data_IF_924275011239
#
_entry.id   IF_924275011239
#
_cell.length_a   1.000
_cell.length_b   1.000
_cell.length_c   1.000
_cell.angle_alpha   90.00
_cell.angle_beta   90.00
_cell.angle_gamma   90.00
#
_symmetry.space_group_name_H-M   'P 1'
#
loop_
_entity.id
_entity.type
_entity.pdbx_description
1 polymer ?
#
# COMPACT_ATOMS: atom_id res chain seq x y z
N UNK A 1 27.45 -7.44 15.68
CA UNK A 1 26.44 -7.56 16.33
C UNK A 1 25.08 -7.34 15.88
N UNK A 2 24.58 -6.33 14.97
CA UNK A 2 23.44 -5.73 14.16
C UNK A 2 23.55 -6.50 13.04
N UNK A 3 24.56 -6.79 12.12
CA UNK A 3 24.49 -7.12 10.96
C UNK A 3 24.37 -8.83 11.03
N UNK A 4 24.28 -9.85 12.14
CA UNK A 4 24.08 -10.63 12.28
C UNK A 4 22.30 -11.15 12.66
N UNK A 5 22.12 -9.98 13.51
CA UNK A 5 20.54 -10.00 13.69
C UNK A 5 19.77 -9.73 12.86
N UNK A 6 19.79 -9.22 11.80
CA UNK A 6 19.27 -8.99 10.64
C UNK A 6 19.77 -9.86 9.43
N UNK A 7 20.39 -10.72 9.38
CA UNK A 7 20.70 -12.30 8.37
C UNK A 7 19.62 -13.31 9.12
N UNK A 8 19.95 -13.43 10.56
CA UNK A 8 19.54 -14.36 11.59
C UNK A 8 17.75 -13.92 11.41
N UNK A 9 17.02 -12.55 10.71
CA UNK A 9 15.89 -11.97 10.79
C UNK A 9 15.09 -12.53 9.54
N UNK A 10 16.36 -12.37 8.26
CA UNK A 10 15.88 -13.09 7.43
C UNK A 10 15.79 -14.48 7.02
N UNK A 11 16.74 -15.26 7.31
CA UNK A 11 16.37 -16.88 7.73
C UNK A 11 15.78 -17.51 8.50
N UNK A 12 15.57 -16.85 9.51
CA UNK A 12 14.15 -16.99 10.11
C UNK A 12 12.92 -17.08 9.87
N UNK A 13 12.36 -16.16 8.65
CA UNK A 13 11.48 -15.49 8.17
C UNK A 13 11.23 -16.32 6.94
N UNK A 14 12.37 -17.30 6.10
CA UNK A 14 12.34 -17.82 5.60
C UNK A 14 11.89 -19.66 5.90
N UNK A 15 12.52 -19.46 7.19
CA UNK A 15 12.38 -21.06 7.46
C UNK A 15 11.59 -20.97 8.27
N UNK A 16 10.54 -20.15 8.53
CA UNK A 16 9.40 -19.55 8.79
C UNK A 16 8.22 -20.50 7.61
N UNK A 17 8.20 -20.01 6.45
CA UNK A 17 7.43 -19.95 5.50
C UNK A 17 7.53 -21.69 4.94
N UNK A 18 9.06 -21.68 4.88
CA UNK A 18 8.73 -23.24 4.29
C UNK A 18 8.99 -24.67 5.39
N UNK A 19 8.67 -24.41 6.53
CA UNK A 19 7.56 -25.10 8.06
C UNK A 19 6.45 -24.99 7.84
N UNK A 20 5.69 -23.49 7.46
CA UNK A 20 4.46 -23.86 7.03
C UNK A 20 3.86 -24.84 5.91
N UNK A 21 4.49 -24.48 4.90
CA UNK A 21 4.78 -25.41 3.30
C UNK A 21 4.64 -26.93 3.65
N UNK A 22 5.58 -27.27 4.74
CA UNK A 22 5.86 -28.90 4.94
C UNK A 22 4.15 -29.15 6.44
N UNK A 23 4.10 -28.36 6.46
CA UNK A 23 2.61 -28.37 7.36
C UNK A 23 1.51 -28.98 6.92
N UNK A 24 1.47 -27.88 5.41
CA UNK A 24 0.24 -28.05 4.72
C UNK A 24 0.29 -29.43 3.80
N UNK A 25 1.44 -29.98 3.58
CA UNK A 25 1.59 -31.07 2.76
C UNK A 25 1.10 -32.34 3.81
N UNK A 26 1.19 -32.78 5.09
CA UNK A 26 1.04 -33.58 5.81
C UNK A 26 -0.52 -33.60 6.15
N UNK A 27 -1.43 -32.84 6.41
CA UNK A 27 -2.77 -32.89 6.31
C UNK A 27 -3.70 -33.06 5.50
N UNK A 28 -4.01 -33.16 4.31
CA UNK A 28 -4.94 -33.58 3.29
C UNK A 28 -4.90 -35.16 3.24
N UNK A 29 -3.62 -36.02 3.36
CA UNK A 29 -3.17 -36.91 3.64
C UNK A 29 -4.24 -38.19 4.24
N UNK A 30 -4.96 -37.47 5.17
CA UNK A 30 -6.17 -38.47 6.00
C UNK A 30 -7.31 -38.54 6.09
N UNK A 31 -7.90 -36.98 5.43
CA UNK A 31 -9.44 -37.56 5.35
C UNK A 31 -9.75 -36.69 3.56
N UNK A 32 -10.27 -38.08 2.82
CA UNK A 32 -10.12 -37.44 1.64
C UNK A 32 -11.26 -39.10 0.14
N UNK A 33 -11.65 -39.84 1.03
CA UNK A 33 -12.50 -40.91 -0.14
C UNK A 33 -13.75 -40.37 -0.26
N UNK A 34 -14.26 -40.53 -1.34
CA UNK A 34 -15.60 -40.36 -1.58
C UNK A 34 -15.44 -39.69 -2.40
N UNK A 35 -16.11 -39.32 -4.26
CA UNK A 35 -16.39 -38.95 -4.83
C UNK A 35 -17.08 -37.57 -5.13
N UNK A 36 -16.88 -36.72 -5.85
CA UNK A 36 -17.04 -36.67 -7.61
C UNK A 36 -17.97 -36.17 -7.84
N UNK A 37 -17.75 -34.89 -8.68
CA UNK A 37 -18.71 -34.34 -9.54
C UNK A 37 -17.75 -33.24 -9.89
N UNK A 38 -17.31 -33.33 -10.91
CA UNK A 38 -16.40 -32.29 -11.55
C UNK A 38 -17.02 -31.87 -13.08
N UNK A 39 -16.56 -30.48 -13.33
CA UNK A 39 -16.88 -29.98 -14.49
C UNK A 39 -16.19 -28.23 -13.71
N UNK A 40 -14.64 -27.86 -14.24
CA UNK A 40 -13.59 -27.86 -14.83
C UNK A 40 -13.21 -27.03 -15.26
N UNK A 41 -11.77 -26.49 -14.03
CA UNK A 41 -10.98 -25.12 -14.76
C UNK A 41 -9.64 -26.07 -14.39
N UNK A 42 -8.79 -26.74 -15.32
CA UNK A 42 -7.77 -27.20 -15.05
C UNK A 42 -6.54 -26.19 -15.00
N UNK A 43 -6.16 -25.75 -14.15
CA UNK A 43 -4.39 -25.39 -13.59
C UNK A 43 -3.67 -26.69 -14.30
N UNK A 44 -3.23 -25.63 -15.08
CA UNK A 44 -1.68 -26.26 -16.10
C UNK A 44 -0.74 -26.29 -15.13
N UNK A 45 -0.44 -27.67 -13.93
CA UNK A 45 0.88 -27.94 -13.47
C UNK A 45 1.66 -27.82 -14.64
N UNK A 46 3.34 -27.23 -14.16
CA UNK A 46 3.89 -27.60 -15.39
C UNK A 46 4.82 -28.92 -14.80
N UNK A 47 4.71 -29.83 -15.39
CA UNK A 47 5.42 -31.15 -15.22
C UNK A 47 6.81 -31.06 -15.78
N UNK A 48 7.98 -31.25 -14.71
CA UNK A 48 9.23 -31.35 -15.23
C UNK A 48 10.16 -31.48 -16.61
N UNK A 49 10.98 -31.62 -16.87
CA UNK A 49 12.00 -32.16 -17.83
C UNK A 49 13.06 -31.23 -18.18
N UNK A 50 14.49 -31.78 -17.93
CA UNK A 50 15.92 -31.10 -18.04
C UNK A 50 16.73 -31.32 -17.38
N UNK A 51 17.93 -31.95 -16.96
CA UNK A 51 18.89 -32.54 -16.19
C UNK A 51 19.94 -31.90 -17.23
N UNK A 52 21.00 -32.08 -16.88
CA UNK A 52 22.60 -31.90 -17.29
C UNK A 52 23.03 -30.50 -17.32
N UNK A 53 24.39 -29.83 -16.83
CA UNK A 53 25.66 -31.39 -16.16
C UNK A 53 26.18 -29.95 -15.12
N UNK A 54 27.42 -30.68 -14.84
CA UNK A 54 28.37 -30.43 -14.10
C UNK A 54 29.53 -29.63 -15.05
N UNK A 55 30.37 -28.65 -14.24
CA UNK A 55 31.45 -28.62 -14.14
C UNK A 55 32.43 -28.01 -12.83
N UNK A 56 32.66 -28.75 -11.71
CA UNK A 56 34.10 -28.23 -11.08
C UNK A 56 35.38 -27.36 -10.73
N UNK A 57 35.92 -26.77 -10.25
CA UNK A 57 36.98 -26.26 -10.68
C UNK A 57 37.48 -26.33 -8.83
N UNK A 58 37.89 -27.10 -8.23
CA UNK A 58 38.57 -26.79 -7.35
C UNK A 58 40.19 -26.46 -7.21
N UNK A 59 40.55 -25.77 -6.36
CA UNK A 59 42.35 -26.01 -5.87
C UNK A 59 43.13 -25.04 -6.38
N UNK A 60 43.62 -24.53 -4.42
CA UNK A 60 44.51 -24.61 -4.14
C UNK A 60 44.59 -24.11 -2.51
N UNK A 61 44.67 -24.64 -1.63
CA UNK A 61 45.75 -23.85 -0.32
C UNK A 61 46.98 -23.33 -0.55
N UNK A 62 47.79 -22.95 0.34
CA UNK A 62 48.40 -23.57 0.96
C UNK A 62 49.26 -21.69 1.71
N UNK A 63 48.85 -21.95 3.16
CA UNK A 63 49.74 -21.27 4.14
C UNK A 63 51.50 -19.99 3.90
N UNK A 64 51.26 -19.44 5.34
CA UNK A 64 52.23 -19.14 6.10
C UNK A 64 53.68 -18.13 5.88
N UNK A 65 53.43 -17.12 6.27
CA UNK A 65 54.68 -17.15 7.33
C UNK A 65 54.50 -15.60 8.21
N UNK A 66 54.86 -15.97 10.23
CA UNK A 66 55.19 -14.92 10.56
C UNK A 66 55.84 -14.61 10.86
N UNK A 67 56.20 -13.44 11.39
CA UNK A 67 57.13 -12.54 12.08
C UNK A 67 56.88 -11.26 13.24
N UNK A 68 57.08 -11.01 14.36
CA UNK A 68 56.64 -10.61 15.56
C UNK A 68 57.86 -9.40 16.09
N UNK A 69 57.54 -7.65 16.25
CA UNK A 69 58.00 -7.23 17.75
C UNK A 69 58.59 -6.62 17.26
N UNK A 70 59.25 -5.09 18.14
CA UNK A 70 58.22 -4.82 19.40
C UNK A 70 58.03 -3.11 19.37
N UNK A 71 57.18 -3.22 19.90
CA UNK A 71 56.94 -1.69 20.65
C UNK A 71 58.07 -0.80 21.00
N UNK A 72 57.91 0.61 21.26
CA UNK A 72 58.35 1.40 21.65
C UNK A 72 57.11 2.59 22.01
N UNK A 73 57.31 3.08 23.75
CA UNK A 73 56.31 3.82 24.66
C UNK A 73 55.98 4.97 24.34
N UNK A 74 54.37 5.38 24.52
CA UNK A 74 54.26 6.81 24.97
C UNK A 74 54.76 8.41 24.63
N UNK A 75 53.42 8.78 24.33
CA UNK A 75 52.77 9.64 25.03
C UNK A 75 51.82 10.50 24.33
N UNK A 76 50.79 11.21 24.89
CA UNK A 76 49.32 11.22 24.12
C UNK A 76 48.94 12.68 23.94
N UNK A 77 48.90 13.03 22.39
CA UNK A 77 48.85 14.26 22.09
C UNK A 77 47.33 14.37 22.14
N UNK A 78 46.70 15.09 22.28
CA UNK A 78 45.26 15.85 22.88
C UNK A 78 44.82 16.25 20.98
N UNK A 79 43.78 15.56 20.33
CA UNK A 79 43.02 15.83 19.63
C UNK A 79 42.99 17.26 19.66
N UNK A 80 43.53 17.82 18.84
CA UNK A 80 42.94 19.90 18.51
C UNK A 80 41.41 19.49 17.84
N UNK A 81 40.54 20.07 18.85
CA UNK A 81 39.42 20.52 18.33
C UNK A 81 39.46 21.30 16.98
N UNK A 82 38.65 21.11 15.85
CA UNK A 82 38.69 22.05 14.74
C UNK A 82 37.92 23.32 15.06
N UNK A 83 38.43 24.17 14.50
CA UNK A 83 37.89 25.22 15.50
C UNK A 83 35.96 25.29 14.86
N UNK A 84 35.12 25.93 15.82
CA UNK A 84 33.90 25.94 15.22
C UNK A 84 33.96 26.91 14.50
N UNK A 85 32.95 26.49 13.10
CA UNK A 85 32.87 27.21 12.05
C UNK A 85 32.33 28.37 12.56
N UNK A 86 32.47 29.52 12.47
CA UNK A 86 31.31 30.56 12.82
C UNK A 86 30.15 30.91 11.74
N UNK A 87 29.16 31.06 12.29
CA UNK A 87 27.93 31.18 11.60
C UNK A 87 28.23 32.58 10.46
N UNK A 88 28.21 32.19 9.44
CA UNK A 88 28.36 33.30 8.08
C UNK A 88 26.86 33.99 8.70
N UNK A 89 27.14 35.24 8.05
CA UNK A 89 26.01 36.12 7.91
C UNK A 89 24.88 35.85 7.19
N UNK A 90 24.67 34.54 5.95
CA UNK A 90 23.82 34.54 4.90
C UNK A 90 23.39 32.87 4.88
N UNK A 91 23.86 32.20 6.57
CA UNK A 91 22.89 30.89 6.47
C UNK A 91 21.30 31.40 6.17
N UNK A 92 20.40 31.38 5.39
CA UNK A 92 18.88 31.15 5.47
C UNK A 92 18.20 30.51 7.23
N UNK A 93 17.61 31.10 8.14
CA UNK A 93 17.13 30.69 9.11
C UNK A 93 16.61 29.80 9.04
N UNK A 94 16.68 28.46 9.52
CA UNK A 94 16.54 27.25 9.62
C UNK A 94 14.97 27.47 9.42
N UNK A 95 13.91 27.61 8.73
CA UNK A 95 12.48 27.75 9.43
C UNK A 95 12.37 26.39 9.85
N UNK A 96 11.74 26.31 10.96
CA UNK A 96 11.46 24.96 11.81
C UNK A 96 10.20 24.61 11.38
N UNK A 97 10.60 23.53 10.30
CA UNK A 97 9.55 23.09 9.48
C UNK A 97 8.71 22.03 10.18
N UNK A 98 7.13 22.49 9.71
CA UNK A 98 6.14 21.84 10.12
C UNK A 98 5.80 20.90 9.34
N UNK A 99 5.26 19.71 10.19
CA UNK A 99 5.15 19.02 9.43
C UNK A 99 4.10 18.98 8.17
N UNK A 100 3.44 20.24 7.79
CA UNK A 100 2.56 20.62 6.39
C UNK A 100 4.01 21.09 5.49
N UNK A 101 5.01 21.81 5.92
CA UNK A 101 5.78 22.04 5.12
C UNK A 101 6.81 20.37 4.57
N UNK A 102 7.15 19.91 5.45
CA UNK A 102 7.33 18.41 5.16
C UNK A 102 7.07 17.55 4.30
N UNK A 103 5.87 17.43 4.26
CA UNK A 103 4.82 16.77 3.36
C UNK A 103 4.72 17.49 1.96
N UNK A 104 5.05 18.91 1.90
CA UNK A 104 4.71 19.63 0.58
C UNK A 104 5.71 19.44 -0.42
N UNK A 105 7.03 20.11 0.69
CA UNK A 105 8.47 19.14 0.30
C UNK A 105 8.65 17.80 -0.27
N UNK A 106 7.95 16.96 0.42
CA UNK A 106 8.59 15.36 -0.18
C UNK A 106 7.19 15.39 -1.53
N UNK A 107 6.29 15.81 -1.67
CA UNK A 107 5.46 16.13 -2.55
C UNK A 107 5.98 16.73 -3.64
N UNK A 108 6.44 18.18 -3.74
CA UNK A 108 7.41 18.52 -4.80
C UNK A 108 8.69 17.68 -5.73
N UNK A 109 9.34 16.95 -4.62
CA UNK A 109 10.65 16.43 -4.85
C UNK A 109 10.07 14.63 -5.09
N UNK A 110 9.07 13.80 -5.04
CA UNK A 110 8.83 13.11 -5.17
C UNK A 110 8.77 12.79 -6.89
N UNK A 111 8.50 13.75 -7.66
CA UNK A 111 8.83 13.35 -9.24
C UNK A 111 10.02 12.71 -9.92
N UNK A 112 11.39 13.32 -8.99
CA UNK A 112 12.98 13.48 -9.32
C UNK A 112 13.29 11.91 -9.00
N UNK A 113 12.32 10.74 -7.78
CA UNK A 113 12.72 9.95 -7.59
C UNK A 113 12.03 8.69 -8.60
N UNK A 114 12.83 8.47 -9.58
CA UNK A 114 12.54 7.11 -10.46
C UNK A 114 13.29 5.89 -9.88
N UNK A 115 14.76 6.47 -9.39
CA UNK A 115 15.51 4.76 -9.08
C UNK A 115 15.39 4.61 -7.65
N UNK A 116 15.32 3.44 -7.14
CA UNK A 116 15.08 2.54 -5.89
C UNK A 116 16.86 2.80 -5.28
N UNK A 117 17.74 3.17 -5.75
CA UNK A 117 18.88 3.50 -5.09
C UNK A 117 19.38 4.65 -4.92
N UNK A 118 18.45 5.69 -5.27
CA UNK A 118 18.67 7.02 -4.73
C UNK A 118 17.80 7.25 -3.11
N UNK A 119 19.12 8.17 -2.39
CA UNK A 119 18.52 8.47 -0.88
C UNK A 119 17.24 9.28 -0.97
N UNK A 120 16.89 8.81 0.36
CA UNK A 120 15.08 9.42 0.52
C UNK A 120 15.35 11.09 0.51
N UNK A 121 14.44 12.12 0.16
CA UNK A 121 14.71 13.07 0.32
C UNK A 121 14.62 13.34 1.95
N UNK A 122 15.11 14.18 2.57
CA UNK A 122 15.46 15.02 3.93
C UNK A 122 13.95 15.19 4.23
N UNK A 123 13.44 15.47 3.50
CA UNK A 123 11.95 15.80 4.16
C UNK A 123 11.17 14.39 4.50
N UNK A 124 10.95 13.37 3.73
CA UNK A 124 10.46 11.93 3.89
C UNK A 124 11.34 11.33 4.88
N UNK A 125 12.38 11.48 4.90
CA UNK A 125 13.26 11.23 6.08
C UNK A 125 12.86 11.29 7.57
N UNK A 126 12.81 12.72 7.89
CA UNK A 126 12.33 13.25 9.20
C UNK A 126 10.61 12.99 9.60
N UNK A 127 9.51 12.55 8.10
CA UNK A 127 8.61 12.17 8.46
C UNK A 127 8.42 11.38 8.98
N UNK A 128 9.42 10.75 8.63
CA UNK A 128 9.38 9.06 8.93
C UNK A 128 10.36 8.56 10.50
N UNK A 129 10.89 9.47 11.20
CA UNK A 129 11.64 9.90 11.85
C UNK A 129 10.45 10.28 13.39
N UNK A 130 9.93 11.38 12.53
CA UNK A 130 8.61 11.64 13.25
C UNK A 130 7.50 10.26 13.57
N UNK A 131 7.14 9.96 12.61
CA UNK A 131 5.99 8.85 12.71
C UNK A 131 6.51 7.51 13.73
N UNK A 132 7.67 7.96 14.41
CA UNK A 132 7.69 6.45 15.27
C UNK A 132 7.21 6.57 16.53
N UNK A 133 6.46 7.62 16.46
CA UNK A 133 5.66 7.87 17.71
C UNK A 133 4.32 8.17 17.64
N UNK A 134 3.30 7.54 18.00
CA UNK A 134 1.86 8.00 18.03
C UNK A 134 1.60 9.24 17.92
N UNK A 135 2.15 9.88 18.47
CA UNK A 135 1.77 11.45 18.21
C UNK A 135 2.28 12.05 16.90
N UNK A 136 3.33 11.66 16.65
CA UNK A 136 3.93 12.26 15.54
C UNK A 136 3.46 11.20 14.11
N UNK A 137 3.03 10.14 14.36
CA UNK A 137 2.50 9.69 13.36
C UNK A 137 0.78 10.65 13.13
N UNK A 138 0.04 10.38 13.94
CA UNK A 138 -1.33 11.41 14.37
C UNK A 138 -0.96 12.89 13.64
N UNK A 139 0.16 13.31 13.43
CA UNK A 139 0.44 14.88 13.23
C UNK A 139 0.64 14.62 11.28
N UNK A 140 1.61 13.56 11.20
CA UNK A 140 2.01 12.94 9.56
C UNK A 140 0.82 13.10 9.31
N UNK A 141 -0.23 12.26 9.73
CA UNK A 141 -1.91 11.28 8.72
C UNK A 141 -2.58 12.57 8.87
N UNK A 142 -2.57 13.30 10.11
CA UNK A 142 -3.91 14.53 9.80
C UNK A 142 -2.74 16.09 8.82
N UNK A 143 -1.38 15.67 8.53
CA UNK A 143 -0.81 16.81 7.63
C UNK A 143 -1.21 16.15 5.99
N UNK A 144 -1.28 14.83 6.39
CA UNK A 144 -1.44 14.63 4.75
C UNK A 144 -2.91 14.77 4.36
N UNK A 145 -3.75 14.70 5.04
CA UNK A 145 -5.37 15.02 4.90
C UNK A 145 -5.58 16.28 4.20
N UNK A 146 -4.54 17.39 5.42
CA UNK A 146 -5.14 18.61 4.71
C UNK A 146 -3.98 19.50 4.00
N UNK A 147 -2.90 19.01 3.64
CA UNK A 147 -2.22 20.09 2.88
C UNK A 147 -2.02 19.18 1.28
N UNK A 148 -2.35 17.66 0.65
CA UNK A 148 -2.04 17.51 -0.70
C UNK A 148 -2.99 18.18 -1.34
N UNK A 149 -2.89 18.60 -2.49
CA UNK A 149 -3.94 19.47 -3.38
C UNK A 149 -4.42 18.26 -4.09
N UNK A 150 -5.75 18.50 -4.46
CA UNK A 150 -6.49 17.70 -5.30
C UNK A 150 -5.78 17.74 -6.59
N UNK A 151 -5.49 18.86 -7.17
CA UNK A 151 -4.75 19.06 -8.49
C UNK A 151 -3.31 18.28 -8.73
N UNK A 152 -2.91 17.61 -7.55
CA UNK A 152 -1.51 17.02 -7.99
C UNK A 152 -1.64 15.64 -8.58
N UNK A 153 -1.09 15.09 -8.83
CA UNK A 153 -1.60 13.79 -9.52
C UNK A 153 -0.48 12.49 -8.62
N UNK A 154 0.32 13.34 -8.12
CA UNK A 154 0.94 12.16 -7.16
C UNK A 154 0.26 12.74 -5.51
N UNK A 155 -0.05 13.13 -5.59
CA UNK A 155 -0.55 13.35 -4.64
C UNK A 155 -1.23 11.94 -3.51
N UNK A 156 -1.95 11.26 -4.39
CA UNK A 156 -2.01 9.97 -3.57
C UNK A 156 -1.11 8.93 -3.27
N UNK A 157 -0.21 8.96 -4.68
CA UNK A 157 0.88 8.23 -4.12
C UNK A 157 1.77 8.72 -3.14
N UNK A 158 1.75 9.92 -2.74
CA UNK A 158 2.80 10.28 -1.83
C UNK A 158 2.04 10.00 0.08
N UNK A 159 0.86 9.82 -0.21
CA UNK A 159 0.23 9.54 0.45
C UNK A 159 0.22 8.20 1.37
N UNK A 160 0.31 7.07 -0.08
CA UNK A 160 0.42 5.57 0.43
C UNK A 160 2.17 5.70 0.49
N UNK A 161 2.90 6.24 -0.76
CA UNK A 161 4.48 6.25 -0.34
C UNK A 161 5.13 6.49 1.29
N UNK A 162 4.49 7.27 1.94
CA UNK A 162 4.56 8.00 3.36
C UNK A 162 4.07 6.81 4.47
N UNK A 163 2.79 6.59 4.34
CA UNK A 163 2.29 5.31 5.00
C UNK A 163 2.56 4.12 5.02
N UNK A 164 3.51 3.96 3.62
CA UNK A 164 3.77 2.23 4.13
C UNK A 164 4.76 2.32 4.92
N UNK A 165 6.08 3.33 4.90
CA UNK A 165 7.55 3.02 5.70
C UNK A 165 7.06 3.43 6.84
N UNK A 166 6.19 3.92 7.52
CA UNK A 166 5.56 4.83 8.39
C UNK A 166 5.37 2.92 9.33
N UNK A 167 5.57 2.74 11.01
CA UNK A 167 5.52 2.12 11.62
C UNK A 167 3.91 2.22 11.78
N UNK A 168 3.64 0.34 11.82
CA UNK A 168 1.93 0.03 12.09
C UNK A 168 1.38 0.68 13.31
N UNK A 169 0.28 1.64 13.23
CA UNK A 169 0.03 2.31 14.33
C UNK A 169 -0.46 1.64 15.38
N UNK A 170 -0.77 1.65 17.13
CA UNK A 170 -1.29 1.20 17.74
C UNK A 170 -2.78 1.42 17.68
N UNK A 171 -3.51 0.16 18.56
CA UNK A 171 -4.86 0.31 18.84
C UNK A 171 -5.61 2.03 19.20
N UNK A 172 -4.61 2.38 20.30
CA UNK A 172 -4.48 3.64 20.78
C UNK A 172 -4.48 4.71 19.44
N UNK A 173 -3.62 5.05 18.75
CA UNK A 173 -3.30 5.98 17.63
C UNK A 173 -4.76 5.45 16.74
N UNK A 174 -4.92 4.58 16.61
CA UNK A 174 -5.91 4.12 15.13
C UNK A 174 -7.61 5.15 16.34
N UNK A 175 -7.83 4.51 17.37
CA UNK A 175 -8.62 5.36 18.17
C UNK A 175 -8.85 6.67 18.14
N UNK A 176 -7.62 6.91 18.43
CA UNK A 176 -7.58 8.64 18.56
C UNK A 176 -7.63 9.41 17.13
N UNK A 177 -6.88 8.67 16.23
CA UNK A 177 -7.02 9.22 14.59
C UNK A 177 -8.65 8.88 14.39
N UNK A 178 -9.43 7.88 14.83
CA UNK A 178 -11.12 7.82 14.47
C UNK A 178 -11.85 8.88 15.49
N UNK A 179 -11.50 9.18 16.56
CA UNK A 179 -11.84 10.45 17.34
C UNK A 179 -11.99 11.86 16.49
N UNK A 180 -10.58 11.64 15.97
CA UNK A 180 -10.48 13.33 15.52
C UNK A 180 -10.89 13.05 14.05
N UNK A 181 -10.81 12.60 13.33
CA UNK A 181 -11.60 12.45 12.02
C UNK A 181 -13.31 12.49 12.17
N UNK A 182 -13.45 12.36 13.21
CA UNK A 182 -15.16 11.85 13.11
C UNK A 182 -15.93 11.65 12.18
N UNK A 183 -16.07 10.92 11.57
CA UNK A 183 -16.56 10.75 10.30
C UNK A 183 -17.88 10.22 9.97
N UNK A 184 -18.48 10.94 9.33
CA UNK A 184 -19.91 10.02 9.38
C UNK A 184 -20.49 10.63 7.71
N UNK A 185 -21.49 9.79 7.65
CA UNK A 185 -22.56 10.60 6.27
C UNK A 185 -22.98 11.87 6.08
N UNK A 186 -22.99 12.90 7.17
CA UNK A 186 -23.50 14.03 7.25
C UNK A 186 -21.70 14.71 7.18
N UNK A 187 -20.58 14.14 7.33
CA UNK A 187 -19.32 14.85 7.20
C UNK A 187 -19.16 14.79 5.59
N UNK A 188 -19.51 13.53 5.56
CA UNK A 188 -19.27 13.21 3.59
C UNK A 188 -19.97 13.93 2.94
N UNK A 189 -21.44 14.33 3.51
CA UNK A 189 -21.79 15.38 2.82
C UNK A 189 -21.91 17.23 2.85
N UNK A 190 -21.17 17.42 3.96
CA UNK A 190 -20.96 18.96 4.46
C UNK A 190 -19.87 19.26 3.68
N UNK A 191 -18.74 19.26 3.21
CA UNK A 191 -17.53 19.59 2.66
C UNK A 191 -17.50 19.09 1.25
N UNK A 192 -18.53 19.19 0.19
CA UNK A 192 -18.56 19.12 -1.40
C UNK A 192 -17.47 20.54 -1.58
N UNK A 193 -17.20 21.79 -0.63
CA UNK A 193 -16.15 22.70 -0.80
C UNK A 193 -14.31 22.15 -0.77
N UNK A 194 -14.61 20.94 0.06
CA UNK A 194 -13.25 20.45 -0.18
C UNK A 194 -12.60 19.35 -0.45
N UNK A 195 -12.75 19.40 -1.64
CA UNK A 195 -12.61 17.67 -2.51
C UNK A 195 -11.29 17.09 -2.14
N UNK A 196 -10.75 17.81 -2.25
CA UNK A 196 -8.84 17.55 -1.78
C UNK A 196 -8.63 16.85 -0.14
N UNK A 197 -9.37 17.44 1.26
CA UNK A 197 -9.59 16.88 2.21
C UNK A 197 -10.58 15.57 1.69
N UNK A 198 -11.30 15.50 1.45
CA UNK A 198 -12.44 13.61 1.32
C UNK A 198 -11.10 13.15 0.45
N UNK A 199 -10.97 13.53 -0.70
CA UNK A 199 -9.73 12.50 -1.29
C UNK A 199 -8.72 12.08 -0.72
N UNK A 200 -7.94 12.77 0.05
CA UNK A 200 -7.30 12.45 0.87
C UNK A 200 -7.39 11.70 2.49
N UNK A 201 -8.59 11.71 2.94
CA UNK A 201 -9.08 11.26 3.79
C UNK A 201 -9.32 9.80 3.58
N UNK A 202 -9.93 9.27 2.45
CA UNK A 202 -10.45 8.33 1.20
C UNK A 202 -9.16 7.41 1.21
N UNK A 203 -7.69 8.18 0.76
CA UNK A 203 -6.55 7.75 0.33
C UNK A 203 -5.77 7.32 1.78
N UNK A 204 -5.71 8.04 3.19
CA UNK A 204 -5.36 7.53 4.18
C UNK A 204 -5.99 6.14 4.53
N UNK A 205 -7.52 5.75 4.97
CA UNK A 205 -8.32 5.08 5.20
C UNK A 205 -8.19 4.15 4.15
N UNK A 206 -7.85 3.92 2.67
CA UNK A 206 -7.47 2.72 2.01
C UNK A 206 -6.08 2.10 2.84
N UNK A 207 -5.04 2.92 3.05
CA UNK A 207 -3.99 2.73 2.75
C UNK A 207 -3.57 2.10 4.30
N UNK A 208 -4.70 2.60 5.37
CA UNK A 208 -4.66 2.02 6.69
C UNK A 208 -5.06 0.67 6.75
N UNK A 209 -6.31 0.39 5.40
CA UNK A 209 -7.41 -1.03 5.68
C UNK A 209 -6.46 -1.70 4.60
N UNK A 210 -5.17 -1.46 3.72
CA UNK A 210 -4.14 -2.49 3.49
C UNK A 210 -3.10 -2.78 4.25
N UNK A 211 -2.85 -2.28 4.73
CA UNK A 211 -1.94 -2.20 6.73
C UNK A 211 -2.14 -3.18 7.45
N UNK A 212 -3.50 -2.72 7.69
CA UNK A 212 -4.36 -3.37 8.91
C UNK A 212 -4.50 -4.82 8.30
N UNK A 213 -4.50 -5.76 9.35
CA UNK A 213 -5.61 -7.48 8.89
C UNK A 213 -6.26 -7.82 10.33
N UNK A 214 -7.26 -8.56 10.16
CA UNK A 214 -8.01 -9.27 10.81
C UNK A 214 -8.64 -7.98 12.29
N UNK A 215 -8.38 -7.94 13.33
CA UNK A 215 -9.33 -7.56 14.32
C UNK A 215 -8.76 -5.93 14.29
N UNK A 216 -7.75 -5.33 13.71
CA UNK A 216 -7.17 -3.94 13.67
C UNK A 216 -8.01 -3.16 12.22
N UNK A 217 -8.25 -4.38 11.19
CA UNK A 217 -9.10 -3.59 10.39
C UNK A 217 -10.23 -3.64 10.48
N UNK A 218 -10.88 -4.79 11.37
CA UNK A 218 -12.10 -4.46 11.61
C UNK A 218 -12.42 -3.57 12.45
N UNK A 219 -12.02 -3.66 13.69
CA UNK A 219 -11.70 -2.18 14.24
C UNK A 219 -11.88 -0.59 13.89
N UNK A 220 -11.02 -0.64 12.78
CA UNK A 220 -10.82 0.47 11.91
C UNK A 220 -12.23 0.79 10.99
N UNK A 221 -12.88 -0.20 10.58
CA UNK A 221 -14.18 0.13 9.96
C UNK A 221 -15.15 0.24 10.84
N UNK A 222 -15.44 1.22 11.31
CA UNK A 222 -16.58 2.15 12.30
C UNK A 222 -17.73 2.20 11.77
N UNK A 223 -19.12 2.02 12.06
CA UNK A 223 -20.52 2.41 11.37
C UNK A 223 -19.88 3.96 10.69
N UNK A 224 -19.49 4.60 11.31
CA UNK A 224 -19.32 5.61 10.70
C UNK A 224 -17.93 6.42 9.77
N UNK A 225 -17.31 5.55 9.48
CA UNK A 225 -16.43 5.01 8.75
C UNK A 225 -17.27 5.04 7.80
N UNK A 226 -17.40 3.46 7.50
CA UNK A 226 -18.85 3.20 6.36
C UNK A 226 -19.23 3.99 5.76
N UNK A 227 -20.37 4.64 6.92
CA UNK A 227 -21.38 5.47 5.91
C UNK A 227 -20.76 6.73 5.62
N UNK A 228 -19.46 7.07 5.72
CA UNK A 228 -18.91 8.38 5.40
C UNK A 228 -18.16 7.67 3.45
N UNK A 229 -17.56 6.40 3.82
CA UNK A 229 -17.24 6.03 2.43
C UNK A 229 -18.47 5.94 1.40
N UNK A 230 -19.17 5.24 2.07
CA UNK A 230 -21.05 4.95 1.06
C UNK A 230 -21.64 6.02 0.76
N UNK A 231 -21.61 7.32 1.45
CA UNK A 231 -21.58 9.06 1.09
C UNK A 231 -21.07 9.41 0.10
N UNK A 232 -19.57 8.89 0.20
CA UNK A 232 -19.14 9.38 -0.41
C UNK A 232 -18.79 9.25 -2.16
N UNK A 233 -19.81 8.31 -2.45
CA UNK A 233 -19.70 7.53 -3.63
C UNK A 233 -21.12 8.37 -4.56
N UNK A 234 -21.44 9.23 -3.50
CA UNK A 234 -23.20 9.77 -4.12
C UNK A 234 -22.45 10.69 -5.63
N UNK A 235 -23.99 10.66 -6.10
CA UNK A 235 -23.22 11.74 -7.80
C UNK A 235 -23.14 12.65 -7.46
N UNK A 236 -23.10 13.65 -6.87
CA UNK A 236 -22.81 14.91 -6.30
C UNK A 236 -21.40 15.13 -5.68
N UNK A 237 -20.62 14.31 -5.12
CA UNK A 237 -19.20 13.93 -4.48
C UNK A 237 -18.21 14.61 -5.94
N UNK A 238 -17.08 14.96 -5.49
CA UNK A 238 -16.53 15.04 -6.49
C UNK A 238 -15.60 13.27 -6.99
N UNK A 239 -15.46 13.16 -8.92
CA UNK A 239 -15.12 12.28 -9.09
C UNK A 239 -14.00 11.56 -8.88
N UNK A 240 -12.69 12.18 -8.21
CA UNK A 240 -11.72 11.42 -7.63
C UNK A 240 -12.27 11.20 -6.34
N UNK A 241 -12.96 11.79 -5.04
CA UNK A 241 -13.02 11.44 -3.88
C UNK A 241 -14.08 9.92 -4.28
N UNK A 242 -15.00 9.78 -4.87
CA UNK A 242 -15.90 8.63 -5.19
C UNK A 242 -14.65 7.70 -5.43
N UNK A 243 -13.34 7.77 -6.47
CA UNK A 243 -12.66 7.00 -6.94
C UNK A 243 -12.00 6.43 -5.98
N UNK A 244 -11.46 7.22 -4.86
CA UNK A 244 -10.44 7.05 -3.42
C UNK A 244 -11.43 6.20 -2.57
N UNK A 245 -12.59 6.26 -2.55
CA UNK A 245 -13.75 5.68 -1.51
C UNK A 245 -13.57 4.11 -1.87
N UNK A 246 -13.95 4.22 -3.31
CA UNK A 246 -14.31 2.99 -3.29
C UNK A 246 -13.36 2.00 -3.58
N UNK A 247 -11.79 2.64 -3.86
CA UNK A 247 -11.01 1.89 -3.71
C UNK A 247 -10.31 1.44 -2.02
N UNK A 248 -10.70 2.47 -1.30
CA UNK A 248 -10.83 1.74 0.29
C UNK A 248 -11.79 1.03 0.95
N UNK A 249 -12.98 0.81 -0.04
CA UNK A 249 -13.98 -0.09 0.23
C UNK A 249 -13.25 -1.67 -0.02
N UNK A 250 -12.50 -1.42 -1.04
CA UNK A 250 -12.19 -2.37 -2.13
C UNK A 250 -10.80 -2.63 -0.48
N UNK A 251 -10.14 -2.49 -0.61
CA UNK A 251 -9.36 -2.30 0.44
C UNK A 251 -9.51 -2.93 1.79
N UNK A 252 -10.61 -2.33 2.24
CA UNK A 252 -11.28 -3.15 3.43
C UNK A 252 -11.99 -4.28 3.27
N UNK A 253 -12.37 -4.42 2.10
CA UNK A 253 -13.46 -6.19 2.09
C UNK A 253 -12.12 -7.08 1.90
N UNK A 254 -10.65 -7.17 1.83
CA UNK A 254 -9.78 -7.78 1.41
C UNK A 254 -9.63 -8.42 3.06
N UNK A 255 -10.56 -8.10 4.20
CA UNK A 255 -10.76 -8.67 5.29
C UNK A 255 -11.94 -9.07 5.20
N UNK A 256 -12.23 -10.23 5.55
CA UNK A 256 -13.68 -11.44 5.34
C UNK A 256 -14.69 -10.38 5.98
N UNK A 257 -14.57 -10.57 6.89
CA UNK A 257 -15.78 -9.69 7.93
C UNK A 257 -16.22 -8.36 7.41
N UNK A 258 -14.78 -7.48 6.99
CA UNK A 258 -15.58 -6.43 6.55
C UNK A 258 -16.03 -6.59 5.08
N UNK A 259 -15.59 -7.30 4.34
CA UNK A 259 -16.26 -7.50 2.94
C UNK A 259 -17.98 -8.14 3.59
N UNK A 260 -18.25 -8.55 4.22
CA UNK A 260 -19.69 -9.04 4.80
C UNK A 260 -20.26 -8.06 5.26
N UNK A 261 -19.48 -7.10 6.04
CA UNK A 261 -20.19 -5.83 6.59
C UNK A 261 -20.30 -4.68 5.27
N UNK A 262 -19.17 -4.63 4.26
CA UNK A 262 -19.64 -4.14 3.39
C UNK A 262 -20.69 -4.54 2.23
N UNK A 263 -20.89 -5.70 1.83
CA UNK A 263 -21.52 -6.09 1.08
C UNK A 263 -23.00 -6.31 1.67
N UNK A 264 -23.33 -6.09 2.60
CA UNK A 264 -24.82 -5.91 3.05
C UNK A 264 -24.66 -4.71 3.33
N UNK A 265 -24.64 -3.95 3.16
CA UNK A 265 -24.56 -2.27 2.99
C UNK A 265 -25.29 -2.11 1.27
N UNK A 266 -25.72 -1.04 1.46
CA UNK A 266 -26.15 -0.62 -0.25
C UNK A 266 -25.48 -0.13 -0.87
N UNK A 267 -23.92 -0.38 -0.77
CA UNK A 267 -22.96 -0.59 -1.98
C UNK A 267 -23.47 -1.44 -3.52
N UNK A 268 -24.29 -1.91 -3.45
CA UNK A 268 -24.03 -2.81 -4.60
C UNK A 268 -25.31 -2.09 -5.44
N UNK A 269 -26.15 -1.23 -5.12
CA UNK A 269 -27.11 -0.27 -5.33
C UNK A 269 -26.45 1.05 -6.25
N UNK A 270 -25.57 1.48 -4.82
CA UNK A 270 -24.70 2.47 -5.59
C UNK A 270 -24.18 2.46 -6.85
N UNK A 271 -23.42 0.95 -6.77
CA UNK A 271 -22.47 1.11 -8.08
C UNK A 271 -23.17 0.64 -9.09
N UNK A 272 -24.29 -0.14 -9.07
CA UNK A 272 -25.05 -0.17 -9.96
C UNK A 272 -25.25 1.61 -11.28
N UNK A 273 -25.45 2.44 -10.14
CA UNK A 273 -25.82 3.69 -10.48
C UNK A 273 -24.35 4.20 -11.60
N UNK A 274 -23.36 4.25 -10.77
CA UNK A 274 -22.11 4.53 -10.85
C UNK A 274 -21.81 3.92 -12.10
N UNK A 275 -21.71 2.49 -12.30
CA UNK A 275 -21.39 1.79 -13.48
C UNK A 275 -22.23 2.52 -14.85
N UNK A 276 -23.11 3.02 -14.66
CA UNK A 276 -23.27 3.83 -15.62
C UNK A 276 -22.97 5.26 -16.52
N UNK A 277 -21.93 5.04 -15.97
CA UNK A 277 -20.71 5.85 -15.92
C UNK A 277 -19.24 5.25 -16.98
N UNK A 278 -19.21 4.23 -17.57
CA UNK A 278 -18.39 3.54 -17.84
C UNK A 278 -18.35 4.21 -19.66
N UNK A 279 -18.98 5.14 -19.99
CA UNK A 279 -19.00 5.19 -21.56
C UNK A 279 -18.91 7.17 -21.32
N UNK A 280 -18.72 7.54 -20.09
CA UNK A 280 -18.84 9.48 -19.72
C UNK A 280 -17.89 9.56 -20.76
N UNK A 281 -17.93 10.73 -21.15
CA UNK A 281 -16.80 11.51 -21.99
C UNK A 281 -15.87 12.21 -21.18
N UNK A 282 -16.18 12.47 -19.53
CA UNK A 282 -15.71 12.61 -18.62
C UNK A 282 -14.78 11.91 -18.06
N UNK A 283 -13.16 11.57 -17.94
CA UNK A 283 -12.39 10.54 -18.17
C UNK A 283 -12.45 10.13 -16.22
N UNK A 284 -12.61 11.39 -15.40
CA UNK A 284 -12.71 10.49 -14.03
C UNK A 284 -13.92 10.22 -13.96
N UNK A 285 -15.18 10.71 -14.20
CA UNK A 285 -16.12 9.39 -14.38
C UNK A 285 -16.44 8.35 -14.78
N UNK A 286 -15.63 8.35 -16.09
CA UNK A 286 -15.16 6.88 -16.54
C UNK A 286 -14.49 5.99 -16.13
N UNK A 287 -13.34 6.33 -14.95
CA UNK A 287 -12.41 5.54 -14.43
C UNK A 287 -13.61 4.75 -12.93
N UNK A 288 -14.35 6.00 -12.44
CA UNK A 288 -15.43 5.65 -11.34
C UNK A 288 -16.42 4.96 -11.81
N UNK A 289 -16.71 4.63 -13.27
CA UNK A 289 -18.03 3.61 -14.00
C UNK A 289 -17.15 2.67 -14.02
N UNK A 290 -16.17 2.44 -14.22
CA UNK A 290 -15.07 1.26 -14.60
C UNK A 290 -14.86 0.57 -13.67
N UNK A 291 -14.48 1.11 -12.50
CA UNK A 291 -14.57 0.69 -11.15
C UNK A 291 -15.52 0.35 -10.50
N UNK A 292 -16.64 0.75 -10.87
CA UNK A 292 -17.62 0.56 -9.79
C UNK A 292 -18.49 -0.98 -10.78
N UNK A 293 -18.02 -0.76 -12.08
CA UNK A 293 -18.28 -2.25 -12.88
C UNK A 293 -17.57 -3.44 -12.67
N UNK A 294 -16.32 -2.95 -12.37
CA UNK A 294 -15.27 -4.23 -11.84
C UNK A 294 -15.40 -5.33 -10.66
N UNK A 295 -15.84 -3.70 -9.35
CA UNK A 295 -16.60 -4.16 -8.09
C UNK A 295 -17.37 -4.87 -7.89
N UNK A 296 -18.36 -4.82 -8.51
CA UNK A 296 -20.18 -5.58 -8.87
C UNK A 296 -19.68 -6.74 -10.03
N UNK A 297 -18.56 -6.93 -10.41
CA UNK A 297 -18.10 -8.05 -10.88
C UNK A 297 -17.33 -9.22 -10.47
N UNK A 298 -16.41 -8.59 -9.17
CA UNK A 298 -15.51 -9.49 -8.53
C UNK A 298 -15.51 -9.07 -7.27
N UNK A 299 -16.14 -8.29 -6.55
CA UNK A 299 -16.08 -8.32 -4.83
C UNK A 299 -17.22 -7.89 -4.13
N UNK A 300 -17.78 -7.31 -4.70
CA UNK A 300 -19.66 -7.02 -4.36
C UNK A 300 -20.51 -7.20 -5.13
N UNK A 301 -20.97 -8.66 -5.26
CA UNK A 301 -21.78 -9.12 -6.21
C UNK A 301 -23.17 -8.99 -6.19
N UNK A 302 -23.57 -8.54 -7.34
CA UNK A 302 -25.50 -8.56 -7.11
C UNK A 302 -25.80 -9.53 -7.88
N UNK A 303 -27.36 -10.33 -7.07
CA UNK A 303 -27.57 -11.54 -7.67
C UNK A 303 -28.35 -11.06 -8.69
N UNK A 304 -28.59 -12.01 -9.80
CA UNK A 304 -29.31 -11.57 -11.37
C UNK A 304 -28.37 -10.92 -12.69
N UNK A 305 -27.22 -10.46 -12.38
CA UNK A 305 -26.46 -9.14 -12.88
C UNK A 305 -25.45 -10.26 -13.88
N UNK A 306 -25.56 -10.32 -15.02
CA UNK A 306 -24.78 -10.49 -15.83
C UNK A 306 -23.38 -10.06 -16.00
N UNK A 307 -22.04 -10.93 -16.26
CA UNK A 307 -20.35 -10.24 -15.70
C UNK A 307 -20.21 -9.81 -16.97
N UNK A 308 -19.13 -9.02 -16.70
CA UNK A 308 -18.55 -7.99 -18.37
C UNK A 308 -17.85 -9.07 -19.14
N UNK A 309 -16.82 -10.36 -18.22
CA UNK A 309 -16.04 -11.27 -19.68
C UNK A 309 -17.41 -11.79 -20.28
N UNK A 310 -18.85 -11.89 -20.15
CA UNK A 310 -19.95 -12.89 -21.15
C UNK A 310 -20.35 -11.94 -21.54
N UNK A 311 -20.24 -10.42 -21.97
CA UNK A 311 -20.73 -9.02 -22.81
C UNK A 311 -20.22 -8.80 -23.45
N UNK A 312 -18.61 -8.01 -23.38
CA UNK A 312 -17.82 -7.89 -23.91
C UNK A 312 -17.09 -8.37 -25.01
N UNK A 313 -17.34 -7.96 -26.39
CA UNK A 313 -15.98 -8.40 -27.41
C UNK A 313 -14.85 -8.26 -27.46
N UNK A 314 -14.18 -9.23 -27.12
CA UNK A 314 -12.96 -9.17 -27.48
C UNK A 314 -11.93 -10.10 -28.57
N UNK A 315 -13.23 -10.13 -29.51
CA UNK A 315 -12.66 -10.38 -30.94
C UNK A 315 -11.41 -9.63 -31.33
N UNK A 316 -11.05 -8.43 -31.29
CA UNK A 316 -10.19 -7.68 -32.12
C UNK A 316 -8.95 -7.28 -30.91
N UNK A 317 -8.91 -8.07 -29.44
CA UNK A 317 -7.93 -8.12 -28.56
C UNK A 317 -6.92 -9.47 -29.30
N UNK A 318 -5.48 -8.58 -29.65
CA UNK A 318 -4.77 -9.67 -30.00
C UNK A 318 -3.28 -9.41 -28.57
N UNK A 319 -3.49 -9.41 -27.77
CA UNK A 319 -2.51 -8.95 -26.86
C UNK A 319 -3.50 -9.84 -25.11
N UNK A 320 -3.04 -10.42 -24.41
CA UNK A 320 -3.16 -10.48 -23.17
C UNK A 320 -2.35 -10.40 -22.15
N UNK A 321 -2.70 -9.81 -20.96
CA UNK A 321 -1.65 -9.36 -20.22
C UNK A 321 -0.85 -10.47 -19.06
N UNK A 322 0.31 -11.17 -18.81
CA UNK A 322 0.95 -12.17 -18.20
C UNK A 322 0.14 -12.25 -16.52
N UNK A 323 -0.67 -13.06 -16.68
CA UNK A 323 -1.47 -13.40 -15.40
C UNK A 323 -0.24 -13.42 -14.45
N UNK A 324 0.86 -14.14 -14.82
CA UNK A 324 2.34 -14.29 -13.44
C UNK A 324 3.08 -12.68 -13.25
N UNK A 325 2.52 -11.60 -14.33
CA UNK A 325 3.46 -10.81 -13.94
C UNK A 325 2.06 -9.73 -13.23
N UNK A 326 2.16 -10.28 -11.73
CA UNK A 326 1.15 -10.00 -10.70
C UNK A 326 1.44 -7.96 -10.39
N UNK A 327 0.38 -7.00 -11.36
CA UNK A 327 0.49 -5.80 -11.49
C UNK A 327 -0.67 -5.58 -10.51
N UNK A 328 -0.61 -5.71 -9.05
CA UNK A 328 -1.69 -5.93 -8.16
C UNK A 328 -2.72 -4.78 -7.64
N UNK A 329 -2.35 -3.76 -8.45
CA UNK A 329 -2.75 -2.34 -8.86
C UNK A 329 -3.35 -1.79 -9.68
N UNK A 330 -3.42 -2.83 -11.01
CA UNK A 330 -4.45 -2.48 -12.22
C UNK A 330 -5.44 -2.69 -12.53
N UNK A 331 -6.32 -2.16 -12.76
CA UNK A 331 -7.52 -2.67 -13.41
C UNK A 331 -7.73 -2.28 -15.06
N UNK A 332 -7.74 -3.12 -16.03
CA UNK A 332 -7.93 -2.97 -17.50
C UNK A 332 -8.56 -3.39 -18.02
N UNK A 333 -9.37 -2.48 -18.73
CA UNK A 333 -10.31 -2.41 -19.55
C UNK A 333 -10.21 -3.03 -20.49
N UNK A 334 -10.88 -3.58 -21.38
CA UNK A 334 -10.75 -3.76 -22.93
C UNK A 334 -10.27 -2.77 -24.03
N UNK A 335 -10.38 -1.41 -23.39
CA UNK A 335 -10.03 -0.50 -24.35
C UNK A 335 -8.72 0.02 -23.65
N UNK A 336 -8.25 -0.38 -22.48
CA UNK A 336 -6.71 0.02 -21.79
C UNK A 336 -7.05 0.50 -20.77
N UNK A 337 -6.01 1.26 -19.95
CA UNK A 337 -6.07 1.98 -18.95
C UNK A 337 -7.16 2.47 -18.85
N UNK A 338 -8.32 2.34 -17.49
CA UNK A 338 -8.76 3.27 -17.14
C UNK A 338 -8.15 3.67 -15.56
#
# INVERSE_FOLDING_TARGET
>A
MIVVALVVFYASRSLFQGLLLTLEHHIPRFLGALGAGSMGNSCVCRDDSGAEDNVDSQGRQTENSRAHIPEARSHPRDPVRPPRRGRGPHEPRRKKQNVDGLVLDTLAVIRTLVDNDQEPPYSMITLHEMAETDEGWLEVVQSLIRVIPLEDPLGPAVITLLLDECPLPTKDALQKLTEILNLSGAAACQDACHPAKHRNTTAVLGCLAEKLAGPASIGLLSPGILEYLLHSLNFQSHPTVMLFALIALEKFAQTSENKMTVSESCISDQLILLEKWTDNPDYLKRQVGFCAQWSLDNLFLKGGRQFTYEKVDLTNIRAMLNSNDVSEYLKISPHGLE
#
